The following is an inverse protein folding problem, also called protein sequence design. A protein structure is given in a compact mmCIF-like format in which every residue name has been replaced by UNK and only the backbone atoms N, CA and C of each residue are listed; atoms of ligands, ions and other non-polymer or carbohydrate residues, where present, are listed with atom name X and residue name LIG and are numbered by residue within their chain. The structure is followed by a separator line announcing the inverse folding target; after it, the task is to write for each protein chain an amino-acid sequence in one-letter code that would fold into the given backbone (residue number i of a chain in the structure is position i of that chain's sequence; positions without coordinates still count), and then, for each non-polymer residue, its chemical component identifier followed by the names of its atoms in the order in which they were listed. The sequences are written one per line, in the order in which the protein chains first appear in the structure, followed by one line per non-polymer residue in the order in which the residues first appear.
data_IF_656065812429
#
_entry.id   IF_656065812429
#
_cell.length_a   1.000
_cell.length_b   1.000
_cell.length_c   1.000
_cell.angle_alpha   90.00
_cell.angle_beta   90.00
_cell.angle_gamma   90.00
#
_symmetry.space_group_name_H-M   'P 1'
#
loop_
_entity.id
_entity.type
_entity.pdbx_description
1 polymer ?
#
# COMPACT_ATOMS: atom_id res chain seq x y z
N UNK A 1 -17.36 3.17 -12.75
CA UNK A 1 -16.97 2.26 -12.00
C UNK A 1 -16.08 2.14 -10.65
N UNK A 2 -16.39 0.76 -9.56
CA UNK A 2 -16.07 0.70 -8.54
C UNK A 2 -14.69 0.01 -8.06
N UNK A 3 -14.01 0.13 -7.72
CA UNK A 3 -12.36 -0.57 -7.27
C UNK A 3 -13.49 -1.90 -6.13
N UNK A 4 -12.73 -2.82 -6.52
CA UNK A 4 -13.09 -4.09 -5.83
C UNK A 4 -12.23 -3.91 -4.25
N UNK A 5 -12.98 -4.01 -3.56
CA UNK A 5 -12.50 -3.89 -1.82
C UNK A 5 -12.70 -5.00 -1.41
N UNK A 6 -12.11 -6.25 -1.55
CA UNK A 6 -12.54 -7.69 -1.40
C UNK A 6 -11.25 -8.01 -0.26
N UNK A 7 -11.70 -8.71 0.49
CA UNK A 7 -10.02 -8.45 1.47
C UNK A 7 -9.03 -10.03 1.09
N UNK A 8 -9.76 -10.16 0.04
CA UNK A 8 -8.17 -10.87 -1.16
C UNK A 8 -7.03 -10.08 -1.35
N UNK A 9 -7.41 -9.17 -1.73
CA UNK A 9 -6.37 -8.25 -2.25
C UNK A 9 -6.38 -6.82 -1.94
N UNK A 10 -6.81 -6.83 -0.92
CA UNK A 10 -7.21 -5.46 -0.25
C UNK A 10 -6.89 -5.40 0.88
N UNK A 11 -5.90 -4.94 1.69
CA UNK A 11 -5.30 -4.42 3.29
C UNK A 11 -6.12 -3.68 3.74
N UNK A 12 -7.80 -3.97 4.86
CA UNK A 12 -8.69 -3.72 4.87
C UNK A 12 -8.85 -3.08 6.62
N UNK A 13 -9.02 -2.15 7.08
CA UNK A 13 -8.82 -2.50 8.45
C UNK A 13 -9.52 -1.06 8.70
N UNK A 14 -10.36 -0.85 10.43
CA UNK A 14 -11.09 -0.05 10.61
C UNK A 14 -12.53 -0.96 11.03
N UNK A 15 -13.83 0.28 11.65
CA UNK A 15 -14.81 -0.37 12.04
C UNK A 15 -15.75 -0.07 10.08
N UNK A 16 -16.21 -1.21 9.78
CA UNK A 16 -16.94 -0.90 8.99
C UNK A 16 -18.00 -0.16 8.81
N UNK A 17 -18.40 0.44 9.81
CA UNK A 17 -19.20 1.44 10.11
C UNK A 17 -19.25 2.92 10.18
N UNK A 18 -17.79 3.13 10.23
CA UNK A 18 -17.28 4.39 10.16
C UNK A 18 -17.70 5.24 9.18
N UNK A 19 -18.11 6.42 9.21
CA UNK A 19 -18.61 7.50 8.65
C UNK A 19 -17.84 7.83 6.71
N UNK A 20 -16.44 7.64 7.21
CA UNK A 20 -15.74 7.71 6.37
C UNK A 20 -14.52 6.69 5.85
N UNK A 21 -14.50 6.71 4.73
CA UNK A 21 -13.73 5.99 3.76
C UNK A 21 -12.61 6.71 2.73
N UNK A 22 -11.08 5.57 3.05
CA UNK A 22 -10.06 5.98 2.51
C UNK A 22 -9.61 4.81 1.08
N UNK A 23 -9.44 4.97 0.33
CA UNK A 23 -8.72 3.92 -0.68
C UNK A 23 -7.22 4.50 -1.21
N UNK A 24 -6.14 3.19 -0.77
CA UNK A 24 -4.47 4.13 -1.05
C UNK A 24 -4.36 2.99 -1.78
N UNK A 25 -3.80 3.44 -3.18
CA UNK A 25 -3.14 2.82 -4.21
C UNK A 25 -1.62 3.07 -4.00
N UNK A 26 -0.92 2.35 -3.70
CA UNK A 26 0.53 2.77 -3.65
C UNK A 26 1.07 1.77 -4.63
N UNK A 27 2.63 1.85 -4.25
CA UNK A 27 3.66 1.15 -4.43
C UNK A 27 4.86 1.43 -3.65
N UNK A 28 5.39 0.57 -3.11
CA UNK A 28 6.49 -0.05 -2.38
C UNK A 28 7.78 1.07 -2.58
N UNK A 29 8.07 1.40 -4.00
CA UNK A 29 9.06 1.64 -4.32
C UNK A 29 9.11 3.20 -4.50
N UNK A 30 7.77 3.54 -4.40
CA UNK A 30 7.59 4.98 -4.50
C UNK A 30 7.89 6.04 -3.75
N UNK A 31 8.66 7.11 -4.12
CA UNK A 31 9.08 8.27 -2.62
C UNK A 31 7.82 9.22 -2.89
N UNK A 32 7.10 9.50 -3.35
CA UNK A 32 5.66 10.25 -3.39
C UNK A 32 4.48 9.54 -2.68
N UNK A 33 4.84 8.13 -2.77
CA UNK A 33 3.67 7.40 -1.44
C UNK A 33 4.55 7.04 -0.46
N UNK A 34 5.70 6.52 -0.19
CA UNK A 34 6.47 7.00 0.83
C UNK A 34 5.94 8.58 1.68
N UNK A 35 6.19 9.49 0.96
CA UNK A 35 5.96 10.72 1.29
C UNK A 35 4.59 10.66 2.18
N UNK A 36 3.44 10.51 1.24
CA UNK A 36 2.08 10.47 1.63
C UNK A 36 2.08 9.42 3.29
N UNK A 37 2.42 8.67 3.30
CA UNK A 37 2.22 7.67 4.30
C UNK A 37 3.18 8.85 5.02
N UNK A 38 4.20 9.51 5.60
CA UNK A 38 5.06 9.54 6.03
C UNK A 38 4.49 10.73 6.99
N UNK A 39 3.89 11.28 6.08
CA UNK A 39 2.51 12.69 6.62
C UNK A 39 1.09 12.28 7.12
N UNK A 40 0.44 11.12 6.67
CA UNK A 40 -0.86 10.97 6.84
C UNK A 40 -1.12 9.58 7.94
N UNK A 41 0.09 8.66 8.39
CA UNK A 41 0.02 7.56 8.85
C UNK A 41 -0.49 7.51 10.27
N UNK A 42 0.08 7.85 10.95
CA UNK A 42 -0.24 8.69 12.52
C UNK A 42 -1.74 9.31 12.55
N UNK A 43 -2.17 10.15 11.63
CA UNK A 43 -3.77 10.80 11.66
C UNK A 43 -4.81 9.41 11.31
N UNK A 44 -4.28 8.61 10.13
CA UNK A 44 -4.56 6.92 9.56
C UNK A 44 -5.03 6.12 10.22
N UNK A 45 -4.37 6.02 11.44
CA UNK A 45 -3.91 4.78 12.46
C UNK A 45 -4.96 5.24 13.49
N UNK A 46 -4.82 6.88 13.74
CA UNK A 46 -5.64 7.26 14.81
C UNK A 46 -7.09 7.67 14.33
N UNK A 47 -7.63 7.56 13.30
CA UNK A 47 -8.93 7.94 12.68
C UNK A 47 -9.45 6.48 12.40
N UNK A 48 -8.84 5.74 12.24
CA UNK A 48 -9.22 3.80 11.97
C UNK A 48 -9.48 3.67 13.56
N UNK A 49 -8.77 4.07 14.93
CA UNK A 49 -8.69 3.43 16.09
C UNK A 49 -9.81 4.00 16.55
N UNK A 50 -10.28 5.20 16.51
CA UNK A 50 -11.50 6.26 16.68
C UNK A 50 -12.93 5.59 16.08
N UNK A 51 -12.72 5.01 15.40
CA UNK A 51 -13.75 4.47 14.43
C UNK A 51 -14.65 5.35 13.69
N UNK A 52 -13.81 6.01 13.39
CA UNK A 52 -14.05 7.17 12.33
C UNK A 52 -13.69 6.92 10.65
N UNK A 53 -12.81 6.38 10.41
CA UNK A 53 -11.75 6.23 9.35
C UNK A 53 -12.21 4.43 9.32
N UNK A 54 -12.36 4.02 7.41
CA UNK A 54 -12.49 2.09 6.91
C UNK A 54 -11.61 2.91 6.19
N UNK A 55 -10.14 1.87 6.46
CA UNK A 55 -9.14 2.19 5.40
C UNK A 55 -8.85 1.07 4.17
N UNK A 56 -8.87 1.23 3.31
CA UNK A 56 -8.40 0.07 2.46
C UNK A 56 -6.86 0.56 1.59
N UNK A 57 -5.80 -0.74 1.60
CA UNK A 57 -4.55 -0.20 0.91
C UNK A 57 -4.26 -1.49 -0.33
N UNK A 58 -4.32 -0.81 -1.48
CA UNK A 58 -3.98 -1.51 -2.76
C UNK A 58 -2.62 -1.34 -2.99
N UNK A 59 -2.04 -2.70 -3.76
CA UNK A 59 -0.36 -2.30 -3.69
C UNK A 59 -0.52 -2.44 -5.42
N UNK A 60 0.21 -1.79 -6.11
CA UNK A 60 -0.47 -1.55 -7.60
C UNK A 60 0.96 -1.99 -7.73
N UNK A 61 1.68 -2.79 -8.92
CA UNK A 61 2.96 -3.38 -9.54
C UNK A 61 2.72 -2.68 -10.41
N UNK A 62 4.24 -1.70 -10.97
CA UNK A 62 4.63 -0.86 -11.87
C UNK A 62 5.83 -1.08 -12.96
N UNK A 63 5.38 -1.43 -14.47
CA UNK A 63 6.68 -1.47 -15.16
C UNK A 63 7.47 -0.84 -15.10
N UNK A 64 7.95 0.51 -14.79
CA UNK A 64 8.52 2.02 -14.46
C UNK A 64 9.50 0.90 -14.07
N UNK A 65 11.07 1.09 -14.58
CA UNK A 65 12.04 0.48 -13.43
C UNK A 65 12.26 1.01 -12.12
N UNK A 66 11.93 2.43 -11.89
CA UNK A 66 12.65 2.52 -10.41
C UNK A 66 11.28 1.69 -9.89
N UNK A 67 10.24 1.56 -10.02
CA UNK A 67 9.16 0.88 -9.41
C UNK A 67 8.84 -0.32 -9.27
N UNK A 68 9.88 -1.13 -10.04
CA UNK A 68 9.82 -2.28 -10.03
C UNK A 68 10.35 -3.36 -8.72
N UNK A 69 11.03 -2.24 -8.10
CA UNK A 69 11.62 -2.91 -6.72
C UNK A 69 10.85 -3.22 -5.75
N UNK A 70 9.21 -2.06 -6.01
CA UNK A 70 7.85 -1.97 -5.46
C UNK A 70 7.68 -3.43 -5.84
N UNK A 71 7.48 -3.88 -6.53
CA UNK A 71 6.68 -5.24 -7.36
C UNK A 71 7.11 -5.75 -5.97
N UNK A 72 8.68 -6.46 -5.84
CA UNK A 72 9.36 -7.01 -4.96
C UNK A 72 8.90 -7.15 -3.71
N UNK A 73 8.72 -5.97 -2.95
CA UNK A 73 8.34 -6.04 -1.78
C UNK A 73 6.81 -6.16 -1.88
N UNK A 74 5.82 -6.16 -2.63
CA UNK A 74 4.37 -6.57 -2.51
C UNK A 74 4.29 -8.29 -2.52
N UNK A 75 5.49 -8.97 -3.02
CA UNK A 75 5.77 -9.96 -2.50
C UNK A 75 5.51 -10.69 -1.16
N UNK A 76 5.85 -9.91 -0.03
CA UNK A 76 5.63 -9.82 1.38
C UNK A 76 4.76 -9.14 1.99
N UNK A 77 3.80 -8.96 1.35
CA UNK A 77 2.96 -8.23 1.90
C UNK A 77 1.70 -9.84 2.10
N UNK A 78 1.24 -9.81 3.95
CA UNK A 78 0.52 -11.05 4.35
C UNK A 78 -0.96 -10.24 4.35
N UNK A 79 -2.09 -10.44 3.28
CA UNK A 79 -3.34 -10.04 3.30
C UNK A 79 -3.93 -10.79 3.93
N UNK A 80 -3.59 -11.70 4.66
CA UNK A 80 -4.73 -12.81 5.98
C UNK A 80 -4.57 -12.21 7.34
N UNK A 81 -3.35 -10.96 7.27
CA UNK A 81 -3.51 -9.98 8.84
C UNK A 81 -2.75 -8.76 8.65
N UNK A 82 -4.06 -8.05 7.92
CA UNK A 82 -3.87 -6.72 7.83
C UNK A 82 -2.88 -6.06 8.53
N UNK A 83 -3.22 -6.18 9.81
CA UNK A 83 -3.04 -4.86 10.68
C UNK A 83 -1.26 -5.34 10.93
N UNK A 84 -1.10 -6.29 11.14
CA UNK A 84 0.46 -7.10 10.59
C UNK A 84 1.10 -6.15 9.60
N UNK A 85 0.35 -6.94 8.54
CA UNK A 85 0.99 -5.92 6.90
C UNK A 85 1.49 -4.64 6.72
N UNK A 86 0.26 -3.96 7.55
CA UNK A 86 0.58 -2.18 7.63
C UNK A 86 1.51 -2.25 8.51
N UNK A 87 1.88 -2.46 9.37
CA UNK A 87 3.40 -2.03 10.27
C UNK A 87 4.29 -2.96 9.08
N UNK A 88 4.41 -3.83 8.83
CA UNK A 88 5.42 -4.05 8.07
C UNK A 88 5.25 -3.06 6.65
N UNK A 89 4.46 -2.90 5.91
CA UNK A 89 4.15 -1.32 4.87
C UNK A 89 5.07 -0.37 5.89
N UNK A 90 4.75 -0.03 6.61
CA UNK A 90 4.87 1.49 7.14
C UNK A 90 6.88 1.62 7.12
N UNK A 91 7.06 0.02 8.19
CA UNK A 91 8.37 0.13 8.32
C UNK A 91 9.14 -0.13 7.47
N UNK A 92 8.93 -0.63 5.90
CA UNK A 92 9.27 -1.05 4.88
C UNK A 92 9.52 0.62 4.03
N UNK A 93 8.23 1.51 4.54
CA UNK A 93 8.66 2.77 3.87
C UNK A 93 9.88 3.63 4.53
N UNK A 94 9.78 3.59 6.41
CA UNK A 94 10.67 4.34 6.59
C UNK A 94 12.36 3.97 6.14
N UNK A 95 12.57 3.12 5.77
CA UNK A 95 13.26 2.28 5.70
C UNK A 95 13.36 2.59 3.88
N UNK A 96 12.88 2.51 3.60
CA UNK A 96 12.51 2.59 1.74
C UNK A 96 14.64 2.78 1.22
N UNK A 97 14.85 4.00 1.62
CA UNK A 97 16.30 4.25 0.55
C UNK A 97 17.02 3.20 1.18
N UNK A 98 16.95 2.83 1.82
CA UNK A 98 18.04 1.30 2.36
C UNK A 98 17.70 0.07 1.41
N UNK A 99 16.68 -0.64 0.78
CA UNK A 99 16.38 -1.42 0.05
C UNK A 99 16.20 -0.83 -1.22
N UNK A 100 15.48 0.08 -1.30
CA UNK A 100 15.20 0.46 -2.80
C UNK A 100 16.51 1.14 -3.96
N UNK A 101 16.26 0.37 -4.60
CA UNK A 101 17.93 0.19 -5.77
C UNK A 101 18.70 -0.76 -5.37
N UNK A 102 18.65 -1.40 -4.26
CA UNK A 102 19.53 -2.86 -4.48
C UNK A 102 18.98 -3.47 -5.26
N UNK A 103 19.92 -4.17 -6.01
CA UNK A 103 19.59 -5.44 -6.77
C UNK A 103 18.58 -6.48 -6.24
N UNK A 104 18.31 -7.54 -6.81
CA UNK A 104 16.51 -7.80 -6.57
C UNK A 104 17.63 -9.18 -5.51
N UNK A 105 18.33 -9.92 -5.44
CA UNK A 105 18.71 -11.03 -4.16
C UNK A 105 19.16 -9.96 -2.94
N UNK A 106 19.73 -8.51 -2.95
CA UNK A 106 20.42 -7.98 -1.63
C UNK A 106 19.07 -7.41 -1.17
N UNK A 107 18.20 -7.09 -2.02
CA UNK A 107 16.70 -6.06 -1.50
C UNK A 107 16.13 -7.51 -0.65
N UNK A 108 15.66 -8.98 -1.40
CA UNK A 108 15.22 -9.75 -1.04
C UNK A 108 15.96 -10.15 0.59
N UNK A 109 17.36 -10.17 0.26
CA UNK A 109 18.00 -10.77 1.47
C UNK A 109 17.75 -9.89 2.92
N UNK A 110 17.76 -8.16 2.49
CA UNK A 110 17.53 -6.98 3.39
C UNK A 110 16.16 -7.20 3.91
N UNK A 111 15.04 -7.33 2.60
CA UNK A 111 13.39 -7.83 3.54
C UNK A 111 13.36 -8.43 4.65
N UNK A 112 14.24 -9.73 3.97
CA UNK A 112 14.10 -11.27 5.02
C UNK A 112 14.49 -10.67 6.51
N UNK A 113 16.39 -10.60 6.15
CA UNK A 113 16.68 -10.22 7.50
C UNK A 113 16.51 -9.38 8.12
N UNK A 114 15.49 -8.51 7.48
CA UNK A 114 15.53 -6.99 8.82
C UNK A 114 13.92 -7.29 9.48
N UNK A 115 13.18 -8.03 8.85
CA UNK A 115 11.75 -8.12 8.51
C UNK A 115 11.39 -9.49 9.94
N UNK A 116 12.49 -10.28 9.45
CA UNK A 116 11.63 -11.73 9.70
C UNK A 116 10.96 -12.21 9.01
N UNK A 117 10.77 -12.21 8.16
CA UNK A 117 9.28 -12.29 6.84
C UNK A 117 9.93 -13.34 6.02
N UNK A 118 9.04 -13.93 5.22
CA UNK A 118 9.16 -14.45 3.67
C UNK A 118 8.32 -14.19 2.91
N UNK A 119 8.40 -14.43 1.50
CA UNK A 119 7.41 -14.08 0.51
C UNK A 119 6.22 -15.08 0.52
N UNK A 120 5.05 -14.50 0.67
CA UNK A 120 3.65 -14.90 1.28
C UNK A 120 2.47 -14.85 -0.76
N UNK A 121 2.83 -14.28 -1.34
CA UNK A 121 3.06 -13.61 -2.54
C UNK A 121 3.37 -14.00 -3.68
N UNK A 122 1.95 -14.71 -4.66
CA UNK A 122 3.14 -15.52 -6.06
C UNK A 122 2.52 -14.39 -7.33
N UNK A 123 2.97 -14.27 -8.42
CA UNK A 123 3.61 -13.35 -9.61
C UNK A 123 1.67 -13.33 -9.97
N UNK A 124 1.72 -14.59 -9.85
CA UNK A 124 -0.55 -14.28 -10.59
C UNK A 124 -1.63 -13.94 -9.45
N UNK A 125 -0.94 -13.78 -8.25
CA UNK A 125 -1.81 -13.05 -7.39
C UNK A 125 -1.49 -11.57 -7.52
N UNK A 126 -0.09 -11.27 -7.76
CA UNK A 126 0.04 -9.72 -7.67
C UNK A 126 -0.58 -9.40 -9.32
N UNK A 127 -0.53 -10.03 -10.11
CA UNK A 127 -0.89 -9.58 -11.58
C UNK A 127 -2.35 -9.70 -11.66
N UNK A 128 -3.30 -10.20 -10.55
CA UNK A 128 -4.89 -10.57 -10.11
C UNK A 128 -5.15 -8.92 -9.89
N UNK A 129 -4.26 -8.36 -9.08
CA UNK A 129 -4.14 -7.21 -7.88
C UNK A 129 -4.09 -6.20 -8.91
N UNK A 130 -2.90 -5.95 -9.92
CA UNK A 130 -2.81 -5.36 -10.98
C UNK A 130 -3.89 -4.66 -12.15
N UNK A 131 -4.85 -6.43 -12.39
CA UNK A 131 -5.60 -5.90 -13.39
C UNK A 131 -7.11 -5.19 -12.71
N UNK A 132 -6.88 -5.28 -11.07
CA UNK A 132 -8.23 -5.04 -10.57
C UNK A 132 -8.21 -3.46 -10.41
N UNK A 133 -6.89 -3.21 -10.23
CA UNK A 133 -6.58 -1.37 -10.30
C UNK A 133 -6.79 -0.88 -11.38
N UNK A 134 -5.99 -1.33 -12.67
CA UNK A 134 -6.22 -1.16 -13.62
C UNK A 134 -7.66 -0.72 -14.14
N UNK A 135 -8.38 -2.17 -13.94
CA UNK A 135 -9.75 -2.18 -14.45
C UNK A 135 -10.89 -0.50 -13.77
N UNK A 136 -10.17 0.09 -12.34
CA UNK A 136 -10.48 1.66 -11.94
C UNK A 136 -10.17 2.58 -12.43
N UNK A 137 -9.17 2.46 -13.22
CA UNK A 137 -8.76 3.34 -14.48
C UNK A 137 -7.65 4.52 -13.22
N UNK A 138 -6.93 4.23 -12.53
CA UNK A 138 -6.15 4.82 -11.88
C UNK A 138 -4.68 5.42 -12.69
N UNK A 139 -4.13 6.71 -12.52
CA UNK A 139 -3.85 7.27 -13.48
C UNK A 139 -1.97 7.18 -12.78
N UNK A 140 -1.49 7.13 -12.01
CA UNK A 140 -0.80 7.56 -11.39
C UNK A 140 -0.74 6.48 -9.76
N UNK A 141 1.04 6.88 -8.80
CA UNK A 141 0.80 6.16 -7.52
C UNK A 141 1.61 7.25 -6.61
N UNK A 142 0.97 7.80 -5.74
CA UNK A 142 0.24 7.46 -5.56
C UNK A 142 -1.40 8.06 -5.60
N UNK A 143 -2.55 7.17 -6.00
CA UNK A 143 -3.84 7.93 -5.48
C UNK A 143 -4.17 7.35 -4.36
N UNK A 144 -5.36 8.53 -3.85
CA UNK A 144 -5.72 8.41 -2.89
C UNK A 144 -7.64 8.63 -2.92
N UNK A 145 -8.12 7.70 -2.81
CA UNK A 145 -9.64 7.83 -2.84
C UNK A 145 -10.48 8.00 -1.59
N UNK A 146 -10.76 9.46 -1.26
CA UNK A 146 -11.04 9.70 -0.05
C UNK A 146 -12.76 9.69 -0.47
N UNK A 147 -13.74 9.16 0.06
CA UNK A 147 -14.93 9.04 0.15
C UNK A 147 -15.60 9.22 -1.29
N UNK A 148 -15.08 8.59 -2.29
CA UNK A 148 -15.15 8.46 -3.86
C UNK A 148 -14.27 9.59 -4.39
N UNK A 149 -14.27 10.34 -3.39
CA UNK A 149 -12.98 11.49 -4.86
C UNK A 149 -11.33 10.94 -4.41
N UNK A 150 -11.00 11.46 -5.84
CA UNK A 150 -10.10 11.02 -6.09
C UNK A 150 -8.31 11.66 -6.56
N UNK A 151 -7.41 11.17 -5.50
CA UNK A 151 -6.53 12.46 -5.41
C UNK A 151 -5.27 12.06 -5.70
N UNK A 152 -4.75 12.21 -6.55
CA UNK A 152 -2.99 11.52 -7.69
C UNK A 152 -1.75 12.93 -6.47
N UNK A 153 -1.93 13.64 -6.21
CA UNK A 153 -1.09 14.32 -5.25
C UNK A 153 -0.48 13.81 -4.24
N UNK A 154 0.56 13.46 -3.65
CA UNK A 154 1.44 13.21 -2.31
C UNK A 154 1.35 14.00 -1.13
N UNK A 155 0.93 15.09 -1.48
CA UNK A 155 0.61 16.39 -0.41
C UNK A 155 -1.01 16.41 -0.26
N UNK A 156 -1.77 16.08 -0.56
CA UNK A 156 -2.56 15.54 -0.19
C UNK A 156 -3.15 14.86 1.31
N UNK A 157 -3.81 15.50 2.25
CA UNK A 157 -3.77 15.14 3.40
C UNK A 157 -5.23 14.85 4.01
N UNK A 158 -4.99 13.55 4.10
CA UNK A 158 -6.72 13.32 5.07
C UNK A 158 -7.39 14.49 5.86
N UNK A 159 -8.59 14.31 5.51
CA UNK A 159 -9.30 15.69 5.95
C UNK A 159 -9.68 15.07 7.42
N UNK A 160 -9.92 16.51 8.54
CA UNK A 160 -10.07 16.24 10.03
C UNK A 160 -11.49 16.56 10.37
#
# INVERSE_FOLDING_TARGET
MSLDLSDRDTLTFGDVNAPHEVTVITNMACPFCRKWYENNFDKLKSEVQSGNLLAHFKFLDKDKEDLQDGNLAHEYIDYSNPNQAIEFVKAAFDIQPEWHRLPKPDAEAFLNDHFDIQKVNDIDFLASVKANIEAFGVPSVPTIVYDGDAHSDSNFTLPD
#
